data_IF_694109543403
#
_entry.id   IF_694109543403
#
_cell.length_a   1.000
_cell.length_b   1.000
_cell.length_c   1.000
_cell.angle_alpha   90.00
_cell.angle_beta   90.00
_cell.angle_gamma   90.00
#
_symmetry.space_group_name_H-M   'P 1'
#
loop_
_entity.id
_entity.type
_entity.pdbx_description
1 polymer ?
#
# COMPACT_ATOMS: atom_id res chain seq x y z
N UNK A 1 7.54 -16.80 48.77
CA UNK A 1 7.77 -16.95 47.52
C UNK A 1 5.91 -17.07 47.28
N UNK A 2 4.91 -17.42 47.71
CA UNK A 2 3.87 -17.23 47.50
C UNK A 2 3.14 -15.96 47.62
N UNK A 3 3.27 -14.89 48.22
CA UNK A 3 3.14 -13.62 48.47
C UNK A 3 3.71 -12.97 47.47
N UNK A 4 5.02 -13.21 46.75
CA UNK A 4 5.44 -12.51 45.51
C UNK A 4 4.41 -12.72 44.56
N UNK A 5 3.80 -14.06 43.84
CA UNK A 5 3.60 -14.26 42.94
C UNK A 5 2.02 -13.90 43.57
N UNK A 6 1.49 -13.96 44.35
CA UNK A 6 0.38 -13.13 44.45
C UNK A 6 -0.03 -11.81 43.97
N UNK A 7 1.13 -10.83 44.43
CA UNK A 7 1.12 -9.53 44.57
C UNK A 7 1.83 -9.43 42.96
N UNK A 8 2.36 -10.03 42.19
CA UNK A 8 2.35 -9.84 40.68
C UNK A 8 1.48 -9.90 39.96
N UNK A 9 0.91 -10.85 40.51
CA UNK A 9 -0.45 -11.86 39.46
C UNK A 9 -1.74 -10.45 39.73
N UNK A 10 -1.70 -10.19 40.56
CA UNK A 10 -2.88 -9.04 40.94
C UNK A 10 -2.70 -7.72 40.08
N UNK A 11 -1.48 -7.46 40.40
CA UNK A 11 -0.54 -5.82 39.21
C UNK A 11 -0.97 -6.42 37.82
N UNK A 12 -0.45 -7.14 37.51
CA UNK A 12 -1.46 -8.00 36.18
C UNK A 12 -2.56 -7.77 35.85
N UNK A 13 -3.33 -8.29 36.52
CA UNK A 13 -4.35 -8.44 36.51
C UNK A 13 -5.73 -7.19 36.53
N UNK A 14 -4.93 -6.11 37.54
CA UNK A 14 -5.04 -4.84 37.57
C UNK A 14 -4.89 -3.74 36.71
N UNK A 15 -3.56 -3.61 36.29
CA UNK A 15 -3.40 -3.32 34.85
C UNK A 15 -4.04 -3.51 33.37
N UNK A 16 -4.12 -5.05 33.14
CA UNK A 16 -4.85 -5.71 32.16
C UNK A 16 -6.26 -5.47 32.16
N UNK A 17 -7.19 -5.40 33.39
CA UNK A 17 -8.43 -5.11 32.97
C UNK A 17 -8.66 -3.38 33.16
N UNK A 18 -7.79 -2.84 33.74
CA UNK A 18 -7.96 -1.12 33.25
C UNK A 18 -7.51 -1.21 31.85
N UNK A 19 -6.52 -1.42 31.14
CA UNK A 19 -5.85 -1.30 29.63
C UNK A 19 -7.25 -1.66 28.68
N UNK A 20 -7.78 -3.17 29.07
CA UNK A 20 -9.30 -3.39 28.56
C UNK A 20 -10.50 -2.64 28.76
N UNK A 21 -10.60 -1.88 29.79
CA UNK A 21 -11.84 -1.28 30.09
C UNK A 21 -11.47 0.56 29.14
N UNK A 22 -10.15 0.78 29.36
CA UNK A 22 -10.08 1.79 28.75
C UNK A 22 -9.93 1.84 27.18
N UNK A 23 -9.63 0.82 26.40
CA UNK A 23 -9.15 0.93 25.09
C UNK A 23 -10.67 0.50 24.85
N UNK A 24 -11.72 -0.21 25.34
CA UNK A 24 -13.14 -0.27 25.22
C UNK A 24 -14.21 0.84 25.30
N UNK A 25 -13.59 2.00 26.62
CA UNK A 25 -14.11 2.83 26.17
C UNK A 25 -13.59 4.46 25.87
N UNK A 26 -12.47 4.45 25.03
CA UNK A 26 -12.11 4.82 24.35
C UNK A 26 -11.78 4.89 22.94
N UNK A 27 -12.85 3.43 22.61
CA UNK A 27 -13.03 3.02 21.02
C UNK A 27 -13.41 4.14 20.37
N UNK A 28 -13.02 4.23 19.12
CA UNK A 28 -13.55 5.25 18.23
C UNK A 28 -13.85 4.45 17.47
N UNK A 29 -15.19 4.38 17.47
CA UNK A 29 -16.20 3.90 16.07
C UNK A 29 -15.87 4.44 14.70
N UNK A 30 -15.66 3.77 13.90
CA UNK A 30 -15.36 4.90 12.80
C UNK A 30 -16.09 4.79 12.02
N UNK A 31 -16.20 6.51 12.06
CA UNK A 31 -17.84 7.45 11.65
C UNK A 31 -18.57 6.82 10.46
N UNK A 32 -17.94 6.14 9.51
CA UNK A 32 -18.45 5.84 8.45
C UNK A 32 -18.20 4.55 7.56
N UNK A 33 -19.25 3.27 7.60
CA UNK A 33 -19.23 2.04 7.08
C UNK A 33 -18.70 1.93 5.85
N UNK A 34 -18.56 2.88 5.08
CA UNK A 34 -18.66 3.35 3.75
C UNK A 34 -16.82 3.05 3.45
N UNK A 35 -16.43 3.69 4.41
CA UNK A 35 -14.27 3.96 4.23
C UNK A 35 -14.06 2.57 4.46
N UNK A 36 -14.68 1.68 5.39
CA UNK A 36 -14.22 0.23 5.76
C UNK A 36 -14.45 -0.43 4.34
N UNK A 37 -15.50 -0.42 3.73
CA UNK A 37 -15.98 -1.18 2.42
C UNK A 37 -15.20 -0.86 1.36
N UNK A 38 -15.05 0.41 0.80
CA UNK A 38 -13.98 1.49 0.10
C UNK A 38 -12.68 1.04 0.57
N UNK A 39 -12.21 1.14 1.62
CA UNK A 39 -10.32 0.47 1.93
C UNK A 39 -10.82 -1.16 1.62
N UNK A 40 -11.65 -2.13 1.83
CA UNK A 40 -11.65 -3.20 1.32
C UNK A 40 -11.40 -3.96 -0.11
N UNK A 41 -11.83 -2.73 -0.88
CA UNK A 41 -12.04 -2.77 -2.22
C UNK A 41 -10.15 -2.41 -2.85
N UNK A 42 -9.75 -1.64 -2.35
CA UNK A 42 -7.94 -1.15 -2.54
C UNK A 42 -7.16 -2.80 -2.43
N UNK A 43 -5.83 -2.46 -2.83
CA UNK A 43 -4.90 -3.21 -2.74
C UNK A 43 -4.25 -3.57 -1.58
N UNK A 44 -4.57 -2.81 -0.76
CA UNK A 44 -4.03 -2.99 0.62
C UNK A 44 -2.65 -3.13 0.59
N UNK A 45 -1.79 -2.54 -0.31
CA UNK A 45 0.00 -2.79 -0.58
C UNK A 45 0.17 -1.74 0.69
N UNK A 46 -0.39 -0.64 1.43
CA UNK A 46 0.28 0.65 2.27
C UNK A 46 1.26 1.17 1.31
N UNK A 47 1.40 1.47 0.07
CA UNK A 47 2.75 1.98 -0.69
C UNK A 47 2.73 3.24 -0.66
N UNK A 48 1.92 3.84 -0.46
CA UNK A 48 1.90 5.28 -0.32
C UNK A 48 2.00 6.30 -1.71
N UNK A 49 2.08 5.36 -3.08
CA UNK A 49 1.82 5.77 -4.21
C UNK A 49 0.86 7.67 -4.45
N UNK A 50 -0.14 7.24 -3.93
CA UNK A 50 -1.51 8.01 -3.68
C UNK A 50 -1.16 8.95 -2.88
N UNK A 51 0.12 9.28 -2.73
CA UNK A 51 0.10 10.62 -1.35
C UNK A 51 0.06 10.58 0.04
N UNK A 52 -0.90 9.21 0.75
CA UNK A 52 -2.09 9.26 1.75
C UNK A 52 -0.71 7.96 2.28
N UNK A 53 -0.88 8.21 4.09
CA UNK A 53 0.32 6.93 4.76
C UNK A 53 -0.61 6.21 4.44
N UNK A 54 -1.59 5.63 3.97
CA UNK A 54 -2.34 4.25 4.28
C UNK A 54 -3.21 4.26 3.47
N UNK A 55 -4.10 3.18 3.06
CA UNK A 55 -5.45 2.96 2.43
C UNK A 55 -6.50 2.96 2.95
N UNK A 56 -6.86 3.24 4.77
CA UNK A 56 -7.82 3.78 5.29
C UNK A 56 -7.69 5.29 5.62
N UNK A 57 -6.80 6.39 5.54
CA UNK A 57 -6.88 7.55 4.81
C UNK A 57 -7.10 7.98 3.33
N UNK A 58 -6.92 7.33 2.89
CA UNK A 58 -7.15 7.70 1.27
C UNK A 58 -8.39 7.15 1.38
N UNK A 59 -9.07 5.84 1.51
CA UNK A 59 -10.42 5.60 1.82
C UNK A 59 -11.67 6.38 2.08
N UNK A 60 -11.05 7.36 3.53
CA UNK A 60 -11.76 8.37 3.80
C UNK A 60 -11.56 9.52 2.79
N UNK A 61 -10.37 10.01 2.34
CA UNK A 61 -10.52 10.83 1.49
C UNK A 61 -11.25 11.24 0.20
N UNK A 62 -11.77 9.79 -0.06
CA UNK A 62 -12.54 9.73 -1.12
C UNK A 62 -13.81 9.82 -0.84
N UNK A 63 -14.16 9.38 0.38
CA UNK A 63 -15.63 9.21 1.10
C UNK A 63 -16.31 10.74 0.79
N UNK A 64 -15.38 11.60 1.75
CA UNK A 64 -15.29 12.64 1.81
C UNK A 64 -14.93 14.29 0.61
N UNK A 65 -14.90 13.02 -0.48
CA UNK A 65 -14.81 14.09 -1.70
C UNK A 65 -13.47 14.78 -1.54
N UNK A 66 -12.30 14.37 -1.40
CA UNK A 66 -11.62 15.40 -1.50
C UNK A 66 -10.42 15.43 -2.55
N UNK A 67 -10.73 13.90 -2.80
CA UNK A 67 -10.11 13.80 -3.87
C UNK A 67 -10.77 12.48 -4.60
N UNK A 68 -10.72 12.57 -6.11
CA UNK A 68 -11.21 11.77 -7.61
C UNK A 68 -10.69 10.47 -7.31
N UNK A 69 -11.60 9.87 -7.82
CA UNK A 69 -11.76 8.08 -8.09
C UNK A 69 -10.20 7.59 -8.57
N UNK A 70 -9.72 8.73 -9.32
CA UNK A 70 -8.57 7.91 -10.15
C UNK A 70 -7.10 8.47 -9.09
N UNK A 71 -7.40 8.26 -7.79
CA UNK A 71 -6.31 8.98 -6.86
C UNK A 71 -5.53 7.23 -6.77
N UNK A 72 -5.60 6.34 -6.44
CA UNK A 72 -5.01 5.13 -6.78
C UNK A 72 -4.02 4.23 -7.68
N UNK A 73 -3.24 4.93 -7.88
CA UNK A 73 -1.99 4.10 -9.12
C UNK A 73 -2.16 2.55 -9.47
N UNK A 74 -1.98 1.96 -7.91
CA UNK A 74 -1.74 0.43 -8.22
C UNK A 74 -2.97 -0.28 -8.26
N UNK A 75 -4.18 0.36 -8.13
CA UNK A 75 -5.44 -0.09 -7.90
C UNK A 75 -5.90 0.47 -9.49
N UNK A 76 -5.80 0.81 -10.30
CA UNK A 76 -5.75 1.06 -11.86
C UNK A 76 -7.46 1.63 -11.52
N UNK A 77 -7.73 0.74 -12.88
CA UNK A 77 -8.80 1.35 -13.59
C UNK A 77 -9.63 1.08 -13.01
N UNK A 78 -9.21 -1.01 -12.37
CA UNK A 78 -10.54 -1.93 -12.33
C UNK A 78 -11.24 -0.75 -11.01
N UNK A 79 -10.06 -0.43 -9.83
CA UNK A 79 -10.51 -0.03 -8.70
C UNK A 79 -11.41 1.31 -9.04
N UNK A 80 -11.17 2.36 -9.78
CA UNK A 80 -11.98 3.08 -10.33
C UNK A 80 -13.85 2.68 -10.53
N UNK A 81 -13.53 1.93 -11.70
CA UNK A 81 -14.63 1.45 -12.44
C UNK A 81 -15.92 0.41 -10.55
N UNK A 82 -15.16 0.25 -9.92
CA UNK A 82 -15.55 -0.54 -8.38
C UNK A 82 -16.14 0.66 -7.66
N UNK A 83 -15.31 1.32 -7.00
CA UNK A 83 -15.61 2.85 -7.01
C UNK A 83 -16.80 3.43 -7.34
N UNK A 84 -16.65 3.54 -9.00
CA UNK A 84 -17.92 4.37 -9.33
C UNK A 84 -18.64 3.58 -9.30
N UNK A 85 -19.23 2.03 -8.72
CA UNK A 85 -20.35 1.37 -9.05
C UNK A 85 -20.92 2.04 -7.74
N UNK A 86 -20.18 2.18 -7.17
CA UNK A 86 -20.63 2.02 -4.91
C UNK A 86 -21.00 3.68 -4.70
N UNK A 87 -20.83 4.66 -5.66
CA UNK A 87 -20.63 5.91 -5.32
C UNK A 87 -21.31 6.45 -6.20
N UNK A 88 -22.30 5.46 -7.26
CA UNK A 88 -22.93 6.48 -8.31
C UNK A 88 -22.39 7.03 -9.04
N UNK A 89 -21.43 7.29 -9.81
CA UNK A 89 -20.78 8.17 -10.55
C UNK A 89 -20.21 7.51 -12.13
N UNK A 90 -20.56 7.90 -13.11
CA UNK A 90 -20.17 7.78 -14.04
C UNK A 90 -18.43 7.45 -14.24
N UNK A 91 -18.19 6.32 -14.40
CA UNK A 91 -17.02 5.81 -14.64
C UNK A 91 -15.97 6.62 -15.92
N UNK A 92 -16.96 6.78 -17.00
CA UNK A 92 -16.41 7.60 -17.86
C UNK A 92 -16.12 8.74 -17.57
N UNK A 93 -16.41 9.26 -17.12
CA UNK A 93 -16.07 10.98 -15.91
C UNK A 93 -14.64 11.20 -15.57
N UNK A 94 -14.20 9.81 -14.82
CA UNK A 94 -13.32 9.79 -14.37
C UNK A 94 -11.62 10.29 -15.37
N UNK A 95 -10.81 10.49 -14.84
CA UNK A 95 -9.96 11.10 -15.69
C UNK A 95 -9.01 10.07 -15.64
N UNK A 96 -7.67 9.90 -16.28
CA UNK A 96 -6.56 9.10 -16.66
C UNK A 96 -6.42 9.29 -15.22
N UNK A 97 -5.91 7.49 -14.98
CA UNK A 97 -5.16 6.62 -13.95
C UNK A 97 -3.44 6.67 -14.11
N UNK A 98 -3.51 7.36 -12.99
CA UNK A 98 -1.51 6.97 -13.46
C UNK A 98 -0.80 5.98 -12.82
N UNK A 99 -0.36 5.86 -13.89
CA UNK A 99 0.71 4.16 -13.98
C UNK A 99 1.48 3.79 -12.76
N UNK A 100 1.28 2.84 -12.00
CA UNK A 100 1.55 2.24 -10.99
C UNK A 100 3.13 2.44 -11.20
N UNK A 101 4.28 2.95 -10.03
CA UNK A 101 5.74 2.86 -9.93
C UNK A 101 5.91 1.76 -9.63
N UNK A 102 7.02 1.29 -10.06
CA UNK A 102 7.84 -0.14 -9.91
C UNK A 102 9.78 0.37 -9.68
N UNK A 103 10.06 -0.94 -8.92
CA UNK A 103 11.66 -0.47 -8.86
C UNK A 103 12.08 -1.45 -10.04
N UNK A 104 13.06 -0.80 -10.37
CA UNK A 104 14.11 -1.21 -11.72
C UNK A 104 15.67 -1.09 -11.28
N UNK A 105 16.08 -2.02 -11.24
CA UNK A 105 17.66 -2.10 -10.42
C UNK A 105 18.73 -2.50 -12.04
N UNK A 106 19.49 -1.23 -11.78
CA UNK A 106 20.61 -1.25 -12.97
C UNK A 106 21.63 -2.54 -12.72
N UNK A 107 21.64 -3.15 -13.61
CA UNK A 107 22.64 -4.74 -13.36
C UNK A 107 24.04 -4.53 -13.89
N UNK A 108 24.00 -2.91 -14.49
CA UNK A 108 25.98 -3.03 -14.33
C UNK A 108 26.80 -2.06 -13.37
N UNK A 109 25.54 -1.99 -12.14
CA UNK A 109 25.72 -1.22 -10.94
C UNK A 109 25.64 -1.84 -9.93
N UNK A 110 24.65 -2.98 -10.05
CA UNK A 110 24.67 -4.26 -8.83
C UNK A 110 25.66 -4.79 -8.31
N UNK A 111 25.96 -4.52 -7.01
CA UNK A 111 27.09 -5.25 -6.72
C UNK A 111 26.81 -6.63 -5.97
N UNK A 112 25.26 -6.42 -5.50
CA UNK A 112 24.70 -8.06 -4.90
C UNK A 112 25.04 -7.75 -3.58
N UNK A 113 24.83 -6.40 -2.49
CA UNK A 113 25.04 -6.01 -1.27
C UNK A 113 24.05 -7.02 -0.69
N UNK A 114 22.66 -7.52 -1.23
CA UNK A 114 21.81 -8.01 -0.43
C UNK A 114 20.85 -7.01 0.44
N UNK A 115 21.21 -5.38 0.20
CA UNK A 115 20.73 -4.66 1.64
C UNK A 115 18.75 -4.77 0.65
N UNK A 116 18.81 -4.22 -0.39
CA UNK A 116 17.82 -4.34 -1.23
C UNK A 116 16.32 -5.23 -0.74
N UNK A 117 17.15 -6.66 -0.78
CA UNK A 117 16.70 -8.32 -0.72
C UNK A 117 15.65 -7.64 0.92
N UNK A 118 16.50 -7.29 1.87
CA UNK A 118 15.97 -7.18 3.29
C UNK A 118 15.38 -6.42 3.46
N UNK A 119 14.92 -5.23 3.00
CA UNK A 119 14.25 -4.20 3.14
C UNK A 119 12.76 -3.98 2.00
N UNK A 120 12.65 -5.21 1.40
CA UNK A 120 11.43 -5.46 0.69
C UNK A 120 10.54 -6.18 1.06
N UNK A 121 9.53 -5.74 1.48
CA UNK A 121 8.49 -6.22 2.53
C UNK A 121 7.47 -6.91 1.50
N UNK A 122 7.77 -7.44 0.57
CA UNK A 122 6.68 -8.10 -0.56
C UNK A 122 7.55 -9.05 -1.41
N UNK A 123 9.33 -9.37 -0.85
CA UNK A 123 9.85 -10.54 -1.32
C UNK A 123 9.81 -10.08 -3.01
N UNK A 124 9.84 -8.50 -3.67
CA UNK A 124 10.14 -8.36 -4.76
C UNK A 124 11.18 -9.03 -5.38
N UNK A 125 12.08 -8.34 -4.61
CA UNK A 125 13.77 -8.31 -5.47
C UNK A 125 14.54 -9.95 -5.19
N UNK A 126 14.30 -10.05 -6.31
CA UNK A 126 15.22 -11.67 -6.27
C UNK A 126 17.29 -11.13 -6.49
N UNK A 127 17.83 -12.57 -5.86
CA UNK A 127 19.14 -12.37 -6.15
C UNK A 127 19.80 -13.43 -5.15
N UNK A 128 21.02 -13.23 -4.98
CA UNK A 128 21.94 -13.52 -4.25
C UNK A 128 22.95 -12.80 -4.03
N UNK A 129 23.58 -13.44 -2.69
CA UNK A 129 25.20 -12.43 -2.54
C UNK A 129 25.88 -12.66 -3.23
N UNK A 130 26.86 -11.25 -3.78
CA UNK A 130 28.26 -11.21 -5.04
C UNK A 130 27.00 -11.43 -6.39
N UNK A 131 25.81 -11.41 -6.33
CA UNK A 131 24.93 -11.95 -7.67
C UNK A 131 23.95 -10.55 -7.97
N UNK A 132 24.14 -10.10 -9.03
CA UNK A 132 22.99 -8.93 -9.79
C UNK A 132 21.58 -9.43 -9.61
N UNK A 133 21.17 -8.39 -8.57
CA UNK A 133 19.58 -8.47 -7.84
C UNK A 133 18.56 -8.02 -9.33
N UNK A 134 17.17 -8.40 -9.16
CA UNK A 134 16.39 -8.30 -10.10
C UNK A 134 15.15 -7.59 -10.06
N UNK A 135 14.37 -7.28 -10.05
CA UNK A 135 13.09 -7.23 -9.66
C UNK A 135 11.55 -7.51 -10.55
N UNK A 136 10.87 -8.28 -9.27
CA UNK A 136 9.58 -9.28 -9.83
C UNK A 136 8.72 -7.76 -10.16
N UNK A 137 7.98 -7.41 -11.35
CA UNK A 137 7.68 -6.54 -11.35
C UNK A 137 5.84 -6.42 -10.59
N UNK A 138 5.22 -7.54 -10.82
CA UNK A 138 3.90 -8.04 -10.69
C UNK A 138 3.96 -8.77 -8.78
N UNK A 139 5.47 -8.66 -8.40
CA UNK A 139 5.11 -8.73 -6.66
C UNK A 139 5.58 -6.93 -6.17
N UNK A 140 6.08 -5.90 -7.04
CA UNK A 140 6.62 -5.06 -6.68
C UNK A 140 5.51 -3.82 -6.06
N UNK A 141 5.62 -3.42 -4.99
CA UNK A 141 4.10 -2.43 -4.81
C UNK A 141 4.37 -1.13 -4.73
N UNK A 142 5.92 -0.83 -5.45
CA UNK A 142 6.55 0.61 -5.66
C UNK A 142 6.73 1.63 -4.21
N UNK A 143 6.57 0.58 -3.02
CA UNK A 143 6.69 1.34 -1.57
C UNK A 143 8.34 2.37 -1.42
N UNK A 144 9.31 2.00 -2.19
CA UNK A 144 10.46 2.49 -2.68
C UNK A 144 11.56 2.66 -1.25
N UNK A 145 11.18 1.21 -0.30
CA UNK A 145 12.54 1.32 0.56
C UNK A 145 13.85 0.32 0.05
N UNK A 146 13.42 -0.19 -1.02
CA UNK A 146 14.72 -1.01 -1.55
C UNK A 146 15.81 -0.05 -1.98
N UNK A 147 15.02 1.71 -2.41
CA UNK A 147 15.82 2.48 -3.54
C UNK A 147 16.54 3.23 -2.01
N UNK A 148 15.99 3.43 -1.05
CA UNK A 148 16.60 4.26 0.10
C UNK A 148 17.51 3.67 0.80
N UNK A 149 17.90 2.56 0.80
CA UNK A 149 18.62 1.58 1.52
C UNK A 149 19.80 0.95 0.87
N UNK A 150 19.89 1.42 -0.87
CA UNK A 150 20.84 0.93 -1.77
C UNK A 150 22.13 1.57 -1.82
N UNK A 151 23.06 1.29 -1.20
CA UNK A 151 24.49 2.17 -1.16
C UNK A 151 25.27 2.47 -2.88
N UNK A 152 24.83 1.59 -3.62
CA UNK A 152 25.36 2.17 -5.17
C UNK A 152 24.42 2.87 -5.93
N UNK A 153 23.07 3.74 -5.89
CA UNK A 153 21.97 3.91 -5.98
C UNK A 153 21.42 3.13 -7.44
N UNK A 154 21.95 2.31 -7.20
CA UNK A 154 21.51 1.41 -8.81
C UNK A 154 19.83 0.89 -9.06
N UNK A 155 18.98 1.73 -8.42
CA UNK A 155 17.80 1.35 -8.21
C UNK A 155 16.79 2.73 -8.78
N UNK A 156 16.09 2.44 -9.63
CA UNK A 156 15.11 3.42 -10.45
C UNK A 156 13.53 3.27 -9.97
N UNK A 157 13.02 4.40 -10.03
CA UNK A 157 11.00 4.26 -9.99
C UNK A 157 11.11 4.34 -11.09
N UNK A 158 10.74 3.43 -11.74
CA UNK A 158 9.66 3.82 -13.37
C UNK A 158 8.34 3.32 -13.26
N UNK A 159 7.82 3.61 -14.12
CA UNK A 159 6.74 3.41 -14.56
C UNK A 159 6.16 2.33 -15.03
N UNK A 160 5.27 0.97 -14.98
CA UNK A 160 4.99 -0.08 -14.77
C UNK A 160 4.54 -0.08 -16.67
N UNK A 161 5.74 -0.78 -17.24
CA UNK A 161 4.89 -1.05 -18.77
C UNK A 161 3.70 -1.50 -18.84
N UNK A 162 3.10 -1.18 -19.60
CA UNK A 162 1.57 -2.09 -20.66
C UNK A 162 1.55 -2.87 -20.75
N UNK A 163 1.09 -3.80 -19.51
CA UNK A 163 0.87 -5.28 -20.35
C UNK A 163 -0.56 -5.79 -20.52
N UNK A 164 -0.88 -7.14 -21.18
CA UNK A 164 -2.34 -7.81 -21.58
C UNK A 164 -2.88 -7.50 -20.41
N UNK A 165 -2.72 -7.40 -19.06
CA UNK A 165 -3.75 -7.25 -18.08
C UNK A 165 -4.07 -5.92 -17.72
N UNK A 166 -3.49 -4.77 -18.04
CA UNK A 166 -3.19 -3.17 -17.54
C UNK A 166 -3.70 -2.63 -18.59
N UNK A 167 -3.60 -2.92 -19.96
CA UNK A 167 -3.66 -2.46 -21.61
C UNK A 167 -5.53 -2.44 -21.60
N UNK A 168 -5.99 -1.29 -21.96
CA UNK A 168 -7.15 -0.60 -22.17
C UNK A 168 -7.60 -0.05 -23.05
N UNK A 169 -8.98 -0.50 -23.79
CA UNK A 169 -8.98 0.75 -25.03
C UNK A 169 -9.21 1.75 -24.90
N UNK A 170 -8.21 2.75 -25.54
CA UNK A 170 -8.59 4.49 -25.75
C UNK A 170 -9.57 4.67 -25.62
N UNK A 171 -10.61 5.34 -25.25
CA UNK A 171 -11.73 5.91 -25.75
C UNK A 171 -11.13 6.86 -27.01
N UNK A 172 -12.08 6.62 -28.47
CA UNK A 172 -11.56 7.34 -29.29
C UNK A 172 -12.00 8.71 -28.98
N UNK A 173 -11.27 9.81 -29.62
CA UNK A 173 -11.38 11.00 -29.66
C UNK A 173 -12.62 11.33 -30.64
N UNK A 174 -14.00 12.26 -29.96
CA UNK A 174 -15.05 12.62 -30.17
C UNK A 174 -15.00 13.49 -31.59
N UNK A 175 -14.76 13.02 -32.87
CA UNK A 175 -14.82 13.96 -34.17
C UNK A 175 -15.54 15.10 -33.93
#
# INVERSE_FOLDING_TARGET
MVMAILAITALGAGLGILLGLAGKFFAVEEENPLVKEIEAMMPGSQCGQCGFPGCAPAAKAVVDGEVGLNFCPPGGRALVEDLARILDIDPGSVGEVAKPLVANINESLCVGCTKCLKACPTDAVVGANGQIHAVLFDACTGCKKCFDVCPEDCISMDEEAETLRSWHWPKPAAA
#
